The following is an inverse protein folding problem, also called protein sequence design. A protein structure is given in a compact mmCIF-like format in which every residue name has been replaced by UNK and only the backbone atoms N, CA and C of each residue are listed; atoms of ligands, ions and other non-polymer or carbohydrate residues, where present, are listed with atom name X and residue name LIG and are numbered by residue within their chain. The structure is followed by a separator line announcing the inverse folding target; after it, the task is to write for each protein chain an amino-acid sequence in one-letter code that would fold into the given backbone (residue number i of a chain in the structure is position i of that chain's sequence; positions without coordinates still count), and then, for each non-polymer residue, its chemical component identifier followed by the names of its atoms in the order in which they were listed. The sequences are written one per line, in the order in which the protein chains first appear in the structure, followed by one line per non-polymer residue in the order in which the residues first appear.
data_IF_970350258412
#
_entry.id   IF_970350258412
#
_cell.length_a   1.000
_cell.length_b   1.000
_cell.length_c   1.000
_cell.angle_alpha   90.00
_cell.angle_beta   90.00
_cell.angle_gamma   90.00
#
_symmetry.space_group_name_H-M   'P 1'
#
loop_
_entity.id
_entity.type
_entity.pdbx_description
1 polymer ?
#
# COMPACT_ATOMS: atom_id res chain seq x y z
N UNK A 1 -13.30 15.26 7.80
CA UNK A 1 -14.13 14.03 8.15
C UNK A 1 -12.97 12.79 8.15
N UNK A 2 -12.80 12.25 9.54
CA UNK A 2 -11.64 11.13 9.81
C UNK A 2 -12.05 10.12 9.10
N UNK A 3 -11.65 9.58 7.93
CA UNK A 3 -12.25 8.49 7.08
C UNK A 3 -11.12 7.13 7.88
N UNK A 4 -11.58 6.37 8.90
CA UNK A 4 -11.23 5.22 9.27
C UNK A 4 -11.21 3.80 8.36
N UNK A 5 -10.20 3.57 8.10
CA UNK A 5 -10.25 2.91 6.71
C UNK A 5 -10.00 1.12 7.36
N UNK A 6 -10.86 0.27 6.92
CA UNK A 6 -10.79 -1.57 7.33
C UNK A 6 -9.26 -1.65 7.08
N UNK A 7 -8.64 -2.95 7.19
CA UNK A 7 -7.62 -3.50 7.39
C UNK A 7 -7.54 -3.81 5.41
N UNK A 8 -8.38 -4.37 4.49
CA UNK A 8 -8.85 -4.76 3.27
C UNK A 8 -8.12 -3.47 2.23
N UNK A 9 -9.26 -1.94 2.86
CA UNK A 9 -8.64 -1.11 2.23
C UNK A 9 -7.72 -0.70 2.07
N UNK A 10 -6.73 -0.78 3.76
CA UNK A 10 -4.80 -0.28 4.02
C UNK A 10 -4.41 -0.93 2.89
N UNK A 11 -4.37 -2.31 3.31
CA UNK A 11 -3.98 -3.52 2.07
C UNK A 11 -4.21 -2.87 0.90
N UNK A 12 -5.31 -2.54 0.01
CA UNK A 12 -5.34 -2.08 -1.22
C UNK A 12 -5.07 -0.83 -1.26
N UNK A 13 -4.95 0.00 -0.47
CA UNK A 13 -4.35 1.52 -0.55
C UNK A 13 -2.68 1.63 -0.81
N UNK A 14 -2.05 0.22 0.50
CA UNK A 14 -0.50 0.77 0.09
C UNK A 14 -0.27 -0.03 -1.04
N UNK A 15 -0.64 -1.48 -1.82
CA UNK A 15 -0.63 -1.77 -3.01
C UNK A 15 -0.61 -0.68 -4.26
N UNK A 16 -1.61 -0.31 -4.36
CA UNK A 16 -2.05 1.19 -4.92
C UNK A 16 -1.17 1.90 -5.06
N UNK A 17 -0.59 2.82 -3.58
CA UNK A 17 0.51 3.79 -3.76
C UNK A 17 1.62 3.40 -4.41
N UNK A 18 2.08 1.99 -3.70
CA UNK A 18 2.99 1.20 -4.30
C UNK A 18 3.02 1.18 -6.08
N UNK A 19 1.70 0.45 -7.08
CA UNK A 19 1.47 0.64 -7.88
C UNK A 19 1.75 2.06 -8.57
N UNK A 20 1.06 2.92 -8.12
CA UNK A 20 1.72 4.40 -9.03
C UNK A 20 2.80 4.72 -9.12
N UNK A 21 4.62 4.19 -7.75
CA UNK A 21 5.44 4.91 -8.62
C UNK A 21 6.19 3.76 -9.78
N UNK A 22 7.12 4.24 -9.96
CA UNK A 22 7.25 3.87 -11.71
C UNK A 22 8.26 2.44 -11.33
N UNK A 23 8.86 2.30 -10.20
CA UNK A 23 9.27 0.27 -10.02
C UNK A 23 7.98 -0.14 -9.62
N UNK A 24 7.20 0.13 -8.63
CA UNK A 24 6.33 -0.63 -8.08
C UNK A 24 6.81 -0.47 -6.68
N UNK A 25 8.03 0.52 -6.30
CA UNK A 25 8.66 0.83 -4.97
C UNK A 25 8.45 1.84 -4.47
N UNK A 26 9.08 2.37 -3.39
CA UNK A 26 9.03 3.70 -2.90
C UNK A 26 9.31 3.87 -1.18
N UNK A 27 9.77 4.80 -0.68
CA UNK A 27 9.97 4.92 0.58
C UNK A 27 9.03 4.71 2.35
N UNK A 28 8.92 4.05 2.81
CA UNK A 28 7.81 3.74 3.71
C UNK A 28 6.98 5.15 3.97
N UNK A 29 8.08 6.13 4.53
CA UNK A 29 7.56 7.46 4.71
C UNK A 29 6.25 8.27 3.34
N UNK A 30 6.77 7.90 2.44
CA UNK A 30 6.22 8.35 1.54
C UNK A 30 5.01 7.39 0.69
N UNK A 31 4.98 6.46 1.13
CA UNK A 31 3.92 5.92 0.76
C UNK A 31 2.52 5.96 1.33
N UNK A 32 3.35 6.27 3.01
CA UNK A 32 2.37 6.19 4.12
C UNK A 32 1.94 7.93 4.12
N UNK A 33 2.54 8.98 3.95
CA UNK A 33 1.80 9.94 3.58
C UNK A 33 0.76 10.38 2.75
N UNK A 34 0.82 9.53 1.76
CA UNK A 34 -0.49 8.95 0.90
C UNK A 34 -1.73 8.32 1.07
N UNK A 35 -1.45 7.54 1.87
CA UNK A 35 -2.58 6.65 3.02
C UNK A 35 -3.70 7.67 3.40
N UNK A 36 -4.54 7.91 2.83
CA UNK A 36 -6.07 8.07 3.72
C UNK A 36 -6.16 7.94 5.02
N UNK A 37 -5.58 7.43 5.75
CA UNK A 37 -5.93 7.03 6.76
C UNK A 37 -4.71 7.68 7.94
N UNK A 38 -4.70 8.47 8.88
CA UNK A 38 -3.89 9.18 9.86
C UNK A 38 -3.57 8.58 10.88
N UNK A 39 -3.97 7.66 11.36
CA UNK A 39 -3.32 6.63 12.48
C UNK A 39 -2.54 5.97 11.80
N UNK A 40 -1.23 5.87 13.09
CA UNK A 40 0.20 5.74 12.78
C UNK A 40 0.24 4.21 12.60
N UNK A 41 -0.48 3.55 13.49
CA UNK A 41 -0.48 1.84 13.56
C UNK A 41 -1.15 0.78 12.24
N UNK A 42 -2.57 1.61 11.97
CA UNK A 42 -2.90 0.36 11.19
C UNK A 42 -2.07 0.12 10.15
N UNK A 43 -1.88 1.77 9.41
CA UNK A 43 -0.74 1.27 8.03
C UNK A 43 0.16 -0.08 8.45
N UNK A 44 0.74 0.22 9.65
CA UNK A 44 2.12 -0.61 9.84
C UNK A 44 1.25 -2.20 9.84
N UNK A 45 0.54 -2.19 10.61
CA UNK A 45 -0.24 -3.52 10.51
C UNK A 45 -0.42 -4.37 9.33
N UNK A 46 -1.24 -3.22 8.11
CA UNK A 46 -1.54 -3.52 7.30
C UNK A 46 -0.09 -4.11 6.39
N UNK A 47 1.26 -3.11 6.08
CA UNK A 47 2.38 -3.28 6.04
C UNK A 47 2.48 -4.43 5.89
N UNK A 48 2.83 -5.04 7.47
CA UNK A 48 3.43 -6.35 7.69
C UNK A 48 2.90 -7.30 7.07
N UNK A 49 1.28 -7.48 7.41
CA UNK A 49 0.36 -8.66 6.77
C UNK A 49 0.21 -8.71 5.28
N UNK A 50 1.28 -7.70 4.60
CA UNK A 50 1.61 -7.80 2.82
C UNK A 50 2.34 -8.58 2.69
N UNK A 51 3.48 -8.17 4.04
CA UNK A 51 4.87 -8.91 3.56
C UNK A 51 4.70 -9.96 4.00
N UNK A 52 4.25 -11.02 5.07
CA UNK A 52 3.81 -12.08 5.53
C UNK A 52 3.18 -12.82 4.75
N UNK A 53 2.25 -12.01 3.13
CA UNK A 53 2.28 -12.76 2.15
C UNK A 53 2.49 -12.52 0.81
N UNK A 54 3.67 -11.98 1.21
CA UNK A 54 4.73 -11.89 0.24
C UNK A 54 4.27 -11.44 -1.33
N UNK A 55 3.52 -10.37 -0.36
CA UNK A 55 2.74 -9.49 -1.96
C UNK A 55 3.88 -8.61 -1.80
N UNK A 56 4.46 -7.68 -0.34
CA UNK A 56 5.68 -6.51 -0.66
C UNK A 56 6.81 -7.00 -0.13
N UNK A 57 8.12 -7.01 -0.57
CA UNK A 57 9.16 -6.66 -0.22
C UNK A 57 9.53 -5.60 0.56
N UNK A 58 10.31 -5.43 1.94
CA UNK A 58 11.03 -4.47 2.42
C UNK A 58 12.84 -4.48 2.42
N UNK A 59 13.19 -3.41 2.35
CA UNK A 59 15.03 -3.60 2.74
C UNK A 59 15.14 -2.64 3.43
N UNK A 60 16.34 -2.10 4.01
CA UNK A 60 16.11 -1.28 5.09
C UNK A 60 17.38 -0.52 3.94
N UNK A 61 17.60 0.80 3.57
CA UNK A 61 18.37 1.75 3.32
C UNK A 61 18.93 2.35 4.25
N UNK A 62 20.14 2.50 4.52
CA UNK A 62 20.31 3.96 5.51
C UNK A 62 19.60 4.54 6.71
N UNK A 63 19.20 3.32 7.37
CA UNK A 63 18.36 3.17 8.28
C UNK A 63 16.74 3.80 8.25
N UNK A 64 16.41 3.99 6.39
CA UNK A 64 14.98 4.12 6.31
C UNK A 64 14.23 2.36 5.55
N UNK A 65 13.06 2.26 5.79
CA UNK A 65 12.23 1.05 5.40
C UNK A 65 12.07 1.92 3.82
N UNK A 66 12.82 0.62 2.42
CA UNK A 66 12.65 0.95 1.29
C UNK A 66 11.68 -0.32 0.69
N UNK A 67 10.27 -0.25 0.51
CA UNK A 67 8.96 -1.02 0.19
C UNK A 67 8.73 -1.51 -1.48
N UNK A 68 8.99 -2.27 -1.56
CA UNK A 68 8.48 -2.80 -3.30
C UNK A 68 7.69 -4.06 -3.37
N UNK A 69 6.63 -4.11 -4.34
CA UNK A 69 6.03 -4.80 -4.70
C UNK A 69 6.08 -5.98 -5.33
N UNK A 70 6.76 -7.55 -4.51
CA UNK A 70 7.51 -8.58 -4.39
C UNK A 70 6.21 -9.27 -5.91
N UNK A 71 5.19 -9.03 -6.13
CA UNK A 71 4.54 -9.94 -6.96
C UNK A 71 3.87 -8.67 -8.18
N UNK A 72 3.75 -9.09 -9.34
CA UNK A 72 2.60 -8.46 -10.66
C UNK A 72 1.67 -8.66 -10.18
N UNK A 73 0.96 -7.29 -10.15
CA UNK A 73 -0.27 -6.35 -9.80
C UNK A 73 -1.25 -6.66 -11.18
N UNK A 74 -2.23 -7.21 -11.64
CA UNK A 74 -3.36 -6.96 -12.34
C UNK A 74 -3.54 -5.58 -12.81
N UNK A 75 -3.29 -5.33 -13.89
CA UNK A 75 -4.01 -3.39 -14.16
C UNK A 75 -5.15 -3.57 -13.91
N UNK A 76 -5.45 -2.27 -13.15
CA UNK A 76 -6.41 -2.11 -12.37
C UNK A 76 -7.57 -1.85 -13.57
N UNK A 77 -8.84 -3.13 -13.33
CA UNK A 77 -9.68 -2.87 -14.41
C UNK A 77 -10.74 -1.55 -13.83
N UNK A 78 -10.80 -0.69 -14.66
CA UNK A 78 -11.71 0.30 -14.22
C UNK A 78 -12.97 -0.61 -14.01
N UNK A 79 -13.37 0.31 -12.50
CA UNK A 79 -15.06 -0.67 -11.98
C UNK A 79 -15.94 -0.32 -13.01
N UNK A 80 -16.27 -0.83 -13.87
CA UNK A 80 -17.60 -0.63 -14.47
C UNK A 80 -18.93 -0.72 -13.37
N UNK A 81 -19.37 0.84 -13.59
CA UNK A 81 -20.33 1.25 -13.06
C UNK A 81 -21.53 0.53 -13.69
N UNK A 82 -22.07 -0.52 -12.59
CA UNK A 82 -23.26 -0.87 -12.90
C UNK A 82 -24.78 0.06 -13.42
N UNK A 83 -25.64 -0.56 -14.48
CA UNK A 83 -26.69 0.42 -14.83
C UNK A 83 -27.37 0.63 -13.63
N UNK A 84 -27.92 1.79 -13.76
CA UNK A 84 -28.50 2.24 -12.60
C UNK A 84 -30.03 2.30 -12.47
#
# INVERSE_FOLDING_TARGET
MTHTMTDAELDAAILDALRATPDGCGWWADIRSQLPDERFWPPITSLVRLIERGQVDTVKISGRDYVCLAIELPPRRPRRRGPA
#
